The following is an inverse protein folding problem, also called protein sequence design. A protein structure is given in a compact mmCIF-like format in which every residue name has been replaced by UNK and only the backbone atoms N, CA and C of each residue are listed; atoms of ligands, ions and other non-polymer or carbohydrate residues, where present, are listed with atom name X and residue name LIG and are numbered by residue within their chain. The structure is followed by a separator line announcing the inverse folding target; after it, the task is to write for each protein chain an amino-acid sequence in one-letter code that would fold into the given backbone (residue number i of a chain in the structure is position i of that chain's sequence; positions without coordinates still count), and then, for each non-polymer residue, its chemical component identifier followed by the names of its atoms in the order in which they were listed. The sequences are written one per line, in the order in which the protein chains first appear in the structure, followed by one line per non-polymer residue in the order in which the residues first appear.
data_IF_908351200122
#
_entry.id   IF_908351200122
#
_cell.length_a   1.000
_cell.length_b   1.000
_cell.length_c   1.000
_cell.angle_alpha   90.00
_cell.angle_beta   90.00
_cell.angle_gamma   90.00
#
_symmetry.space_group_name_H-M   'P 1'
#
loop_
_entity.id
_entity.type
_entity.pdbx_description
1 polymer ?
#
# COMPACT_ATOMS: atom_id res chain seq x y z
N UNK A 1 -29.49 39.06 46.15
CA UNK A 1 -29.44 38.14 44.93
C UNK A 1 -28.18 38.51 44.31
N UNK A 2 -27.22 37.49 43.74
CA UNK A 2 -25.53 37.39 43.37
C UNK A 2 -25.98 38.51 41.75
N UNK A 3 -24.70 39.26 41.57
CA UNK A 3 -23.17 38.20 40.91
C UNK A 3 -21.97 38.82 41.07
N UNK A 4 -21.05 38.30 40.88
CA UNK A 4 -20.07 37.67 40.29
C UNK A 4 -19.56 38.37 39.44
N UNK A 5 -18.19 38.58 39.39
CA UNK A 5 -17.25 38.80 38.31
C UNK A 5 -16.13 38.53 38.73
N UNK A 6 -15.62 37.62 38.17
CA UNK A 6 -14.21 37.03 38.11
C UNK A 6 -13.25 37.70 37.07
N UNK A 7 -11.73 37.80 37.79
CA UNK A 7 -11.36 37.67 36.32
C UNK A 7 -9.65 37.67 37.35
N UNK A 8 -9.49 36.26 37.66
CA UNK A 8 -8.05 36.27 37.91
C UNK A 8 -7.24 36.44 36.21
N UNK A 9 -6.86 37.15 36.50
CA UNK A 9 -5.17 37.27 35.37
C UNK A 9 -3.85 36.28 35.83
N UNK A 10 -4.03 35.24 36.04
CA UNK A 10 -2.51 34.36 36.75
C UNK A 10 -2.19 34.29 35.33
N UNK A 11 -0.67 35.40 34.79
CA UNK A 11 -0.43 35.07 34.29
C UNK A 11 0.47 33.96 34.25
N UNK A 12 -0.15 32.96 33.23
CA UNK A 12 0.39 31.68 33.33
C UNK A 12 1.75 31.54 31.92
N UNK A 13 3.10 32.47 32.77
CA UNK A 13 4.31 32.22 32.07
C UNK A 13 4.92 31.11 31.69
N UNK A 14 4.59 31.05 30.15
CA UNK A 14 5.08 29.81 29.24
C UNK A 14 6.67 29.88 29.81
N UNK A 15 6.98 29.18 30.83
CA UNK A 15 8.06 29.13 30.96
C UNK A 15 8.85 28.04 30.26
N UNK A 16 9.33 28.62 29.14
CA UNK A 16 10.40 28.10 28.21
C UNK A 16 11.44 26.97 28.99
N UNK A 17 11.45 26.18 29.41
CA UNK A 17 11.92 25.07 30.15
C UNK A 17 13.29 25.02 29.42
N UNK A 18 14.21 25.38 29.86
CA UNK A 18 16.10 25.01 29.24
C UNK A 18 16.41 24.04 29.66
N UNK A 19 17.24 23.30 28.84
CA UNK A 19 18.07 21.80 28.92
C UNK A 19 19.09 22.26 30.41
N UNK A 20 19.28 23.36 30.76
CA UNK A 20 20.77 24.02 31.16
C UNK A 20 19.83 23.53 32.97
N UNK A 21 18.42 23.45 32.79
CA UNK A 21 17.96 23.40 34.37
C UNK A 21 17.79 21.85 34.40
N UNK A 22 18.11 20.57 34.06
CA UNK A 22 18.27 19.41 34.12
C UNK A 22 19.12 18.76 33.81
N UNK A 23 20.63 18.83 34.22
CA UNK A 23 22.02 18.26 33.82
C UNK A 23 21.86 16.88 34.01
N UNK A 24 20.68 16.13 34.74
CA UNK A 24 20.63 15.11 34.25
C UNK A 24 20.18 13.92 33.28
N UNK A 25 20.05 14.97 32.84
CA UNK A 25 19.19 14.60 30.89
C UNK A 25 20.48 14.55 30.02
N UNK A 26 20.47 13.61 29.14
CA UNK A 26 21.42 13.44 28.10
C UNK A 26 20.04 14.45 26.92
N UNK A 27 20.78 15.07 25.95
CA UNK A 27 20.59 16.05 24.88
C UNK A 27 19.56 14.86 24.38
N UNK A 28 19.94 13.65 23.97
CA UNK A 28 19.14 12.92 23.25
C UNK A 28 17.67 12.64 24.21
N UNK A 29 17.52 12.41 25.40
CA UNK A 29 16.43 11.95 26.46
C UNK A 29 15.60 13.51 26.81
N UNK A 30 16.33 14.79 26.67
CA UNK A 30 15.49 15.93 26.39
C UNK A 30 14.81 16.36 25.23
N UNK A 31 15.71 16.23 23.81
CA UNK A 31 14.64 15.51 22.57
C UNK A 31 13.12 14.81 22.71
N UNK A 32 13.70 13.81 23.04
CA UNK A 32 12.16 12.82 23.29
C UNK A 32 11.38 13.79 24.57
N UNK A 33 11.32 14.11 24.93
CA UNK A 33 10.58 14.99 26.45
C UNK A 33 10.16 16.16 25.75
N UNK A 34 11.13 16.72 24.15
CA UNK A 34 10.19 17.83 23.49
C UNK A 34 9.29 16.97 22.75
N UNK A 35 9.57 15.83 21.42
CA UNK A 35 8.95 15.22 20.75
C UNK A 35 7.26 14.34 22.05
N UNK A 36 7.74 14.54 23.04
CA UNK A 36 6.80 13.73 23.92
C UNK A 36 5.53 14.95 24.05
N UNK A 37 5.99 15.93 24.20
CA UNK A 37 5.17 17.33 24.78
C UNK A 37 4.33 17.78 23.35
N UNK A 38 4.84 17.56 22.39
CA UNK A 38 4.13 17.63 20.80
C UNK A 38 3.67 16.43 20.70
N UNK A 39 3.44 15.11 21.30
CA UNK A 39 2.43 13.73 20.90
C UNK A 39 1.43 14.07 22.60
N UNK A 40 1.63 14.25 23.36
CA UNK A 40 0.80 14.06 24.72
C UNK A 40 0.60 15.76 25.26
N UNK A 41 0.66 16.80 24.65
CA UNK A 41 0.18 18.14 25.37
C UNK A 41 1.40 18.14 26.43
N UNK A 42 1.56 19.56 26.15
CA UNK A 42 2.61 20.09 26.97
C UNK A 42 2.45 20.27 28.73
N UNK A 43 1.68 20.25 28.94
CA UNK A 43 0.80 20.27 30.18
C UNK A 43 1.51 19.02 31.22
N UNK A 44 1.19 17.63 30.57
CA UNK A 44 1.54 16.16 30.49
C UNK A 44 2.84 16.68 30.99
N UNK A 45 4.00 16.69 30.49
CA UNK A 45 5.50 16.73 30.29
C UNK A 45 6.03 18.11 31.22
N UNK A 46 5.02 19.23 31.54
CA UNK A 46 5.57 19.83 32.46
C UNK A 46 5.55 19.19 34.08
N UNK A 47 4.13 18.62 33.74
CA UNK A 47 3.49 18.11 35.24
C UNK A 47 5.29 17.02 35.41
N UNK A 48 5.49 16.45 34.64
CA UNK A 48 6.08 15.08 34.83
C UNK A 48 8.08 15.66 35.26
N UNK A 49 8.08 16.52 34.78
CA UNK A 49 9.21 17.88 34.74
C UNK A 49 8.97 18.22 36.37
N UNK A 50 7.93 18.57 36.73
CA UNK A 50 7.87 19.45 37.90
C UNK A 50 7.52 18.69 39.64
N UNK A 51 6.99 17.67 39.19
CA UNK A 51 6.36 16.43 40.26
C UNK A 51 7.26 14.78 39.81
N UNK A 52 7.92 14.86 38.71
CA UNK A 52 8.69 13.96 38.80
C UNK A 52 9.96 13.60 39.42
N UNK A 53 10.49 12.29 40.23
CA UNK A 53 11.57 12.46 40.22
C UNK A 53 12.98 12.91 38.99
N UNK A 54 14.03 12.80 38.60
CA UNK A 54 15.06 12.54 38.11
C UNK A 54 14.85 10.99 37.24
N UNK A 55 14.72 9.98 38.03
CA UNK A 55 14.82 8.55 37.25
C UNK A 55 13.44 8.20 36.63
N UNK A 56 12.26 9.04 36.93
CA UNK A 56 10.91 8.63 36.41
C UNK A 56 11.01 9.63 35.43
N UNK A 57 11.74 11.17 34.90
CA UNK A 57 12.15 11.38 33.98
C UNK A 57 12.83 11.26 32.41
N UNK A 58 14.31 10.51 33.39
CA UNK A 58 15.06 9.47 32.56
C UNK A 58 13.97 8.28 32.04
N UNK A 59 12.89 7.66 32.36
CA UNK A 59 12.28 6.56 32.31
C UNK A 59 11.49 7.50 31.59
N UNK A 60 10.64 8.08 31.50
CA UNK A 60 9.93 8.61 30.60
C UNK A 60 10.49 8.57 29.56
N UNK A 61 11.39 9.52 29.08
CA UNK A 61 12.03 9.88 27.40
C UNK A 61 12.43 8.85 27.57
N UNK A 62 13.03 7.55 27.47
CA UNK A 62 13.72 6.08 27.42
C UNK A 62 12.75 5.57 26.53
N UNK A 63 11.50 5.35 27.53
CA UNK A 63 9.83 4.38 27.03
C UNK A 63 9.43 5.00 25.60
N UNK A 64 9.51 6.36 26.08
CA UNK A 64 8.99 6.91 24.54
C UNK A 64 10.02 6.90 23.50
N UNK A 65 10.73 6.78 23.84
CA UNK A 65 12.26 6.30 22.46
C UNK A 65 11.97 5.00 21.87
N UNK A 66 11.84 4.53 23.36
CA UNK A 66 11.75 3.01 22.87
C UNK A 66 10.03 2.47 22.01
N UNK A 67 9.36 3.11 21.89
CA UNK A 67 7.88 3.27 21.52
C UNK A 67 8.01 3.45 20.17
N UNK A 68 8.56 4.74 20.03
CA UNK A 68 8.67 5.71 18.35
C UNK A 68 9.67 4.50 17.64
N UNK A 69 10.54 3.86 18.05
CA UNK A 69 11.27 2.90 17.67
C UNK A 69 10.55 1.85 16.92
N UNK A 70 9.70 1.27 18.35
CA UNK A 70 8.78 0.04 17.79
C UNK A 70 7.70 0.86 16.91
N UNK A 71 6.76 2.06 16.84
CA UNK A 71 5.96 2.10 15.72
C UNK A 71 6.90 2.28 14.49
N UNK A 72 8.61 3.09 14.71
CA UNK A 72 8.69 3.06 12.86
C UNK A 72 9.07 1.72 13.02
N UNK A 73 9.87 0.50 13.46
CA UNK A 73 9.98 -0.84 13.02
C UNK A 73 8.48 -1.42 12.86
N UNK A 74 7.34 -0.95 13.34
CA UNK A 74 6.25 -1.43 12.91
C UNK A 74 5.61 -1.30 11.52
N UNK A 75 6.10 -0.12 11.21
CA UNK A 75 5.66 1.17 9.87
C UNK A 75 6.82 0.52 8.91
N UNK A 76 8.17 0.10 9.20
CA UNK A 76 8.53 -0.93 8.08
C UNK A 76 8.66 -2.31 7.87
N UNK A 77 7.73 -2.89 8.77
CA UNK A 77 7.36 -4.15 8.74
C UNK A 77 5.48 -4.70 8.57
N UNK A 78 4.76 -3.42 8.29
CA UNK A 78 3.94 -3.43 8.07
C UNK A 78 3.83 -3.28 6.36
N UNK A 79 3.54 -3.51 5.44
CA UNK A 79 3.28 -2.84 4.16
C UNK A 79 1.80 -1.83 4.70
N UNK A 80 2.46 -0.70 4.90
CA UNK A 80 1.65 0.42 4.66
C UNK A 80 1.04 0.30 3.53
N UNK A 81 -0.98 0.02 3.33
CA UNK A 81 -1.36 0.37 2.06
C UNK A 81 -1.09 1.83 2.54
N UNK A 82 -0.36 2.85 2.00
CA UNK A 82 -0.15 4.08 1.36
C UNK A 82 -1.35 4.36 0.41
N UNK A 83 -2.24 4.70 0.48
CA UNK A 83 -3.35 5.07 -0.53
C UNK A 83 -2.17 5.96 -1.53
N UNK A 84 -1.55 5.24 -2.55
CA UNK A 84 -0.78 5.38 -3.47
C UNK A 84 -1.71 5.48 -4.48
N UNK A 85 -2.41 6.95 -4.61
CA UNK A 85 -3.57 6.93 -6.08
C UNK A 85 -2.79 6.75 -7.53
N UNK A 86 -3.21 4.99 -7.50
CA UNK A 86 -1.78 4.25 -7.91
C UNK A 86 -1.31 4.76 -9.34
N UNK A 87 0.18 5.03 -9.34
CA UNK A 87 0.51 5.38 -10.58
C UNK A 87 0.54 4.20 -11.09
N UNK A 88 -0.49 3.99 -11.96
CA UNK A 88 -0.92 2.73 -12.55
C UNK A 88 -0.37 2.78 -14.10
N UNK A 89 0.58 2.62 -14.42
CA UNK A 89 1.09 2.55 -15.91
C UNK A 89 -0.32 2.25 -16.67
N UNK A 90 -0.85 2.86 -17.51
CA UNK A 90 -2.20 3.24 -18.38
C UNK A 90 -1.24 2.17 -19.99
N UNK A 91 -1.02 1.14 -19.49
CA UNK A 91 -0.48 0.16 -20.74
C UNK A 91 -1.67 -0.25 -21.50
N UNK A 92 -1.60 0.31 -22.88
CA UNK A 92 -2.40 0.00 -23.88
C UNK A 92 -1.92 -1.91 -24.07
N UNK A 93 -2.53 -2.37 -24.11
CA UNK A 93 -2.82 -3.88 -24.99
C UNK A 93 -3.67 -3.91 -25.68
N UNK A 94 -2.76 -4.53 -26.96
CA UNK A 94 -3.63 -4.84 -28.24
C UNK A 94 -5.18 -6.29 -28.13
N UNK A 95 -6.31 -5.79 -28.70
CA UNK A 95 -7.85 -6.91 -28.48
C UNK A 95 -6.87 -7.89 -29.24
N UNK A 96 -7.22 -8.91 -28.70
CA UNK A 96 -6.81 -10.34 -29.47
C UNK A 96 -8.40 -10.87 -30.41
N UNK A 97 -8.39 -11.11 -31.14
CA UNK A 97 -9.99 -11.71 -31.94
C UNK A 97 -9.59 -13.06 -32.80
N UNK A 98 -8.12 -13.13 -32.92
CA UNK A 98 -8.18 -14.70 -33.33
C UNK A 98 -8.39 -15.43 -34.68
N UNK A 99 -9.04 -14.26 -35.50
CA UNK A 99 -9.02 -14.19 -37.57
C UNK A 99 -8.86 -12.74 -37.89
N UNK A 100 -8.44 -12.64 -38.76
CA UNK A 100 -8.12 -10.96 -39.94
C UNK A 100 -6.61 -10.83 -40.24
N UNK A 101 -6.41 -10.20 -41.41
CA UNK A 101 -4.95 -10.08 -41.89
C UNK A 101 -4.31 -8.82 -41.41
N UNK A 102 -4.78 -8.03 -40.51
CA UNK A 102 -4.11 -7.16 -39.41
C UNK A 102 -3.80 -7.76 -38.11
N UNK A 103 -3.61 -9.10 -37.85
CA UNK A 103 -3.65 -9.59 -36.74
C UNK A 103 -2.40 -9.85 -35.93
N UNK A 104 -1.77 -9.04 -34.90
CA UNK A 104 -0.73 -9.91 -33.93
C UNK A 104 -0.89 -11.34 -33.96
N UNK A 105 0.90 -11.56 -33.98
CA UNK A 105 0.66 -13.58 -33.85
C UNK A 105 0.47 -13.52 -32.47
N UNK A 106 -0.25 -15.14 -32.19
CA UNK A 106 -0.82 -14.95 -30.83
C UNK A 106 0.62 -14.90 -29.63
N UNK A 107 1.28 -15.44 -29.73
CA UNK A 107 2.72 -15.34 -28.91
C UNK A 107 3.13 -14.21 -28.60
N UNK A 108 3.01 -13.41 -29.82
CA UNK A 108 3.33 -11.67 -29.69
C UNK A 108 2.47 -11.20 -28.92
N UNK A 109 1.07 -10.99 -29.06
CA UNK A 109 0.25 -10.70 -28.28
C UNK A 109 0.15 -11.27 -26.29
N UNK A 110 0.76 -12.80 -26.36
CA UNK A 110 0.66 -13.03 -24.97
C UNK A 110 2.03 -12.39 -24.25
N UNK A 111 3.05 -12.23 -25.03
CA UNK A 111 3.96 -11.23 -24.59
C UNK A 111 3.63 -9.57 -23.69
N UNK A 112 2.80 -8.90 -24.82
CA UNK A 112 2.35 -7.87 -24.54
C UNK A 112 1.39 -8.01 -23.16
N UNK A 113 0.37 -8.99 -22.98
CA UNK A 113 -0.23 -9.32 -21.85
C UNK A 113 0.79 -9.62 -20.82
N UNK A 114 1.90 -10.06 -20.75
CA UNK A 114 3.06 -10.26 -19.42
C UNK A 114 3.10 -9.55 -19.25
N UNK A 115 3.94 -8.00 -20.23
CA UNK A 115 4.36 -7.05 -19.82
C UNK A 115 3.33 -6.41 -19.20
N UNK A 116 1.93 -6.22 -19.27
CA UNK A 116 1.13 -5.24 -18.61
C UNK A 116 0.98 -5.70 -17.51
N UNK A 117 0.39 -7.15 -17.33
CA UNK A 117 0.05 -7.98 -15.93
C UNK A 117 1.72 -7.07 -14.97
N UNK A 118 2.38 -7.89 -15.32
CA UNK A 118 3.62 -7.07 -14.40
C UNK A 118 3.61 -5.65 -14.11
N UNK A 119 3.31 -4.65 -14.95
CA UNK A 119 3.71 -3.76 -15.04
C UNK A 119 2.42 -2.86 -14.33
N UNK A 120 1.70 -3.32 -14.34
CA UNK A 120 -0.03 -2.94 -13.20
C UNK A 120 0.19 -3.36 -12.09
N UNK A 121 1.27 -4.71 -11.73
CA UNK A 121 1.36 -5.27 -10.70
C UNK A 121 -0.02 -6.07 -10.08
N UNK A 122 -0.82 -6.13 -11.09
CA UNK A 122 -1.75 -7.34 -10.51
C UNK A 122 -1.52 -8.52 -10.17
N UNK A 123 -1.62 -8.27 -8.52
CA UNK A 123 -1.47 -8.84 -7.46
C UNK A 123 -1.85 -10.62 -7.31
N UNK A 124 -3.52 -10.34 -7.67
CA UNK A 124 -4.57 -11.87 -7.70
C UNK A 124 -4.68 -12.68 -9.07
N UNK A 125 -3.98 -13.93 -8.98
CA UNK A 125 -4.57 -14.61 -10.01
C UNK A 125 -5.50 -14.50 -10.76
N UNK A 126 -6.66 -13.86 -9.82
CA UNK A 126 -8.23 -14.40 -10.52
C UNK A 126 -7.67 -12.40 -11.44
N UNK A 127 -7.45 -11.57 -10.78
CA UNK A 127 -7.29 -10.18 -11.36
C UNK A 127 -6.14 -10.76 -12.89
N UNK A 128 -5.39 -11.27 -12.90
CA UNK A 128 -4.43 -11.62 -14.11
C UNK A 128 -5.83 -12.39 -15.58
N UNK A 129 -6.30 -12.77 -14.71
CA UNK A 129 -7.16 -13.79 -15.41
C UNK A 129 -8.53 -13.27 -16.09
N UNK A 130 -8.67 -12.55 -15.50
CA UNK A 130 -10.17 -11.10 -15.85
C UNK A 130 -9.66 -10.06 -16.69
N UNK A 131 -8.45 -9.65 -16.59
CA UNK A 131 -7.55 -8.88 -17.31
C UNK A 131 -6.95 -9.45 -18.55
N UNK A 132 -6.33 -10.55 -18.61
CA UNK A 132 -6.55 -11.64 -19.88
C UNK A 132 -7.25 -11.53 -20.82
N UNK A 133 -8.53 -11.86 -20.22
CA UNK A 133 -10.89 -12.28 -20.38
C UNK A 133 -10.96 -10.95 -21.04
N UNK A 134 -10.62 -9.51 -20.35
CA UNK A 134 -10.82 -7.94 -20.86
C UNK A 134 -10.26 -7.73 -22.13
N UNK A 135 -9.13 -8.48 -22.80
CA UNK A 135 -8.23 -8.13 -23.91
C UNK A 135 -8.89 -8.84 -25.10
N UNK A 136 -9.86 -10.09 -24.62
CA UNK A 136 -9.94 -11.20 -25.73
C UNK A 136 -11.31 -10.22 -26.47
N UNK A 137 -11.88 -10.23 -27.83
CA UNK A 137 -12.83 -9.72 -28.61
C UNK A 137 -13.34 -10.83 -29.84
N UNK A 138 -14.44 -10.44 -30.24
CA UNK A 138 -14.91 -11.49 -31.04
C UNK A 138 -15.17 -12.96 -30.72
N UNK A 139 -15.24 -13.69 -31.56
CA UNK A 139 -15.59 -15.16 -31.23
C UNK A 139 -14.90 -15.97 -30.46
N UNK A 140 -13.57 -15.33 -29.97
CA UNK A 140 -12.92 -15.98 -29.18
C UNK A 140 -13.06 -15.75 -27.66
N UNK A 141 -13.59 -14.34 -27.47
CA UNK A 141 -14.38 -13.72 -26.17
C UNK A 141 -15.35 -14.66 -25.93
N UNK A 142 -16.54 -14.42 -26.91
CA UNK A 142 -17.83 -15.40 -26.63
C UNK A 142 -17.35 -16.96 -26.08
N UNK A 143 -16.38 -17.53 -27.02
CA UNK A 143 -16.21 -18.93 -26.41
C UNK A 143 -15.26 -19.37 -24.89
N UNK A 144 -14.73 -18.16 -24.92
CA UNK A 144 -13.94 -17.56 -23.38
C UNK A 144 -14.71 -17.69 -22.22
N UNK A 145 -16.32 -16.79 -22.41
CA UNK A 145 -16.91 -16.61 -21.79
C UNK A 145 -18.48 -17.46 -21.59
N UNK A 146 -18.37 -18.43 -22.60
CA UNK A 146 -18.96 -19.53 -22.63
C UNK A 146 -18.37 -20.89 -21.94
N UNK A 147 -17.27 -21.27 -21.67
CA UNK A 147 -16.34 -21.95 -21.02
C UNK A 147 -17.09 -21.42 -19.29
N UNK A 148 -16.78 -20.33 -18.96
CA UNK A 148 -16.11 -19.11 -17.79
C UNK A 148 -17.69 -19.42 -17.66
N UNK A 149 -19.14 -19.33 -18.35
CA UNK A 149 -20.49 -19.33 -17.54
C UNK A 149 -20.66 -20.69 -17.12
N UNK A 150 -20.24 -22.17 -18.16
CA UNK A 150 -20.20 -23.22 -17.95
C UNK A 150 -19.09 -23.74 -16.54
N UNK A 151 -18.57 -23.27 -16.20
CA UNK A 151 -17.46 -23.14 -15.17
C UNK A 151 -16.51 -22.28 -14.42
N UNK A 152 -17.08 -21.49 -13.36
CA UNK A 152 -16.60 -20.21 -13.23
C UNK A 152 -14.82 -20.42 -12.38
N UNK A 153 -14.53 -21.61 -12.42
CA UNK A 153 -13.11 -21.96 -12.00
C UNK A 153 -12.55 -22.23 -13.52
N UNK A 154 -12.85 -22.35 -14.20
CA UNK A 154 -12.35 -23.36 -16.11
C UNK A 154 -10.42 -22.48 -16.16
N UNK A 155 -10.40 -21.26 -15.43
CA UNK A 155 -9.28 -20.19 -15.84
C UNK A 155 -8.99 -19.94 -14.45
N UNK A 156 -7.97 -20.84 -13.26
CA UNK A 156 -7.10 -20.50 -12.42
C UNK A 156 -6.18 -19.83 -12.64
N UNK A 157 -5.42 -19.71 -13.82
CA UNK A 157 -4.20 -19.21 -14.25
C UNK A 157 -4.09 -18.67 -15.40
N UNK A 158 -3.44 -17.50 -15.31
CA UNK A 158 -2.84 -16.83 -17.02
C UNK A 158 -2.23 -18.54 -17.62
N UNK A 159 -1.67 -18.96 -16.74
CA UNK A 159 -0.95 -19.93 -18.32
C UNK A 159 -2.14 -21.20 -18.85
N UNK A 160 -3.01 -21.49 -17.62
CA UNK A 160 -4.01 -22.65 -18.21
C UNK A 160 -4.86 -21.54 -19.26
N UNK A 161 -5.19 -20.52 -19.17
CA UNK A 161 -6.13 -19.61 -19.96
C UNK A 161 -5.29 -19.11 -21.16
N UNK A 162 -3.45 -19.62 -21.36
CA UNK A 162 -3.12 -19.24 -22.49
C UNK A 162 -3.20 -20.70 -23.30
N UNK A 163 -2.98 -21.71 -22.49
CA UNK A 163 -2.49 -23.18 -23.26
C UNK A 163 -4.29 -23.45 -23.45
N UNK A 164 -5.44 -23.11 -23.03
CA UNK A 164 -6.80 -23.16 -23.61
C UNK A 164 -6.85 -22.10 -25.04
N UNK A 165 -6.35 -21.03 -25.33
CA UNK A 165 -6.10 -20.46 -26.64
C UNK A 165 -5.19 -20.35 -27.58
N UNK A 166 -4.43 -21.19 -27.21
CA UNK A 166 -3.22 -21.79 -27.94
C UNK A 166 -3.64 -23.18 -28.72
N UNK A 167 -4.49 -23.93 -27.87
CA UNK A 167 -4.95 -25.29 -28.42
C UNK A 167 -6.26 -24.82 -29.39
N UNK A 168 -6.91 -23.67 -29.10
CA UNK A 168 -8.78 -23.68 -29.53
C UNK A 168 -7.69 -22.90 -31.13
N UNK A 169 -6.49 -22.28 -30.89
CA UNK A 169 -6.40 -21.13 -32.35
C UNK A 169 -5.16 -22.13 -32.66
N UNK A 170 -4.50 -23.09 -32.93
CA UNK A 170 -3.56 -24.02 -33.40
C UNK A 170 -4.10 -23.85 -35.01
N UNK A 171 -2.90 -23.12 -35.59
CA UNK A 171 -3.54 -23.56 -36.96
C UNK A 171 -3.54 -24.88 -37.50
N UNK A 172 -4.60 -25.18 -38.20
CA UNK A 172 -4.84 -27.24 -38.74
C UNK A 172 -2.83 -27.09 -39.11
N UNK A 173 -2.65 -28.42 -38.94
CA UNK A 173 -1.26 -28.91 -39.52
C UNK A 173 -1.66 -29.16 -40.84
N UNK A 174 -0.78 -28.20 -41.77
CA UNK A 174 -0.89 -28.54 -42.89
C UNK A 174 -0.60 -30.31 -43.01
N UNK A 175 -1.39 -30.94 -43.64
CA UNK A 175 -1.29 -31.88 -44.05
C UNK A 175 -0.64 -31.64 -45.11
N UNK A 176 0.66 -32.21 -45.34
CA UNK A 176 1.51 -32.18 -46.39
C UNK A 176 0.56 -32.53 -47.73
N UNK A 177 0.17 -31.95 -48.80
CA UNK A 177 -0.27 -32.41 -49.95
C UNK A 177 0.76 -33.29 -50.35
N UNK A 178 0.17 -34.68 -50.52
CA UNK A 178 0.87 -35.54 -51.25
C UNK A 178 0.74 -35.08 -52.84
#
# INVERSE_FOLDING_TARGET
MNDTSMSDASSVTSTSLEHDSLPHLYSIEWEALHRLAAASGEAVTQTLLTAGTEAQQRLAAQEFMARELADLRQRVSTPTPTKNKTDTVKLYVSSYSGGGGGRLHLNRWFCEVDIAIEARQLSTKLARTRFLLSKLMGKVKECVLGKLVADANCFPTVASMKADLRLAFKPPQDESVQ
#
